data_IF_393675733812
#
_entry.id   IF_393675733812
#
_cell.length_a   1.000
_cell.length_b   1.000
_cell.length_c   1.000
_cell.angle_alpha   90.00
_cell.angle_beta   90.00
_cell.angle_gamma   90.00
#
_symmetry.space_group_name_H-M   'P 1'
#
loop_
_entity.id
_entity.type
_entity.pdbx_description
1 polymer ?
#
# COMPACT_ATOMS: atom_id res chain seq x y z
N UNK A 1 51.87 10.62 -12.20
CA UNK A 1 50.24 10.16 -11.78
C UNK A 1 50.32 8.98 -12.76
N UNK A 2 51.22 8.21 -11.83
CA UNK A 2 50.92 6.49 -12.79
C UNK A 2 51.30 5.35 -11.57
N UNK A 3 50.84 5.35 -10.60
CA UNK A 3 50.78 4.77 -9.01
C UNK A 3 49.88 4.35 -8.40
N UNK A 4 48.88 4.05 -9.03
CA UNK A 4 47.54 3.92 -8.12
C UNK A 4 46.56 2.76 -8.91
N UNK A 5 47.10 2.43 -10.22
CA UNK A 5 46.09 1.44 -11.22
C UNK A 5 46.69 0.20 -11.18
N UNK A 6 47.61 -0.42 -10.33
CA UNK A 6 47.81 -1.75 -9.86
C UNK A 6 47.55 -2.90 -8.90
N UNK A 7 46.78 -2.32 -8.04
CA UNK A 7 46.19 -3.08 -6.94
C UNK A 7 44.99 -3.63 -6.93
N UNK A 8 43.93 -3.87 -8.33
CA UNK A 8 42.78 -3.64 -8.61
C UNK A 8 42.78 -5.31 -9.58
N UNK A 9 43.34 -5.72 -9.74
CA UNK A 9 42.91 -6.84 -11.22
C UNK A 9 43.96 -8.33 -10.60
N UNK A 10 44.13 -8.63 -9.36
CA UNK A 10 44.84 -9.98 -9.43
C UNK A 10 44.39 -10.36 -8.14
N UNK A 11 43.57 -11.13 -7.95
CA UNK A 11 43.28 -12.50 -6.86
C UNK A 11 41.60 -12.36 -7.38
N UNK A 12 41.39 -13.00 -8.86
CA UNK A 12 40.77 -14.14 -8.83
C UNK A 12 41.39 -15.49 -9.70
N UNK A 13 40.78 -16.57 -9.83
CA UNK A 13 41.41 -17.45 -9.95
C UNK A 13 42.35 -18.36 -9.19
N UNK A 14 41.55 -19.69 -8.51
CA UNK A 14 42.10 -20.86 -8.56
C UNK A 14 41.76 -21.88 -7.47
N UNK A 15 41.03 -22.69 -7.45
CA UNK A 15 40.13 -23.47 -8.85
C UNK A 15 39.14 -24.36 -8.33
N UNK A 16 38.35 -24.87 -9.50
CA UNK A 16 37.96 -25.98 -9.86
C UNK A 16 36.16 -26.65 -8.95
N UNK A 17 35.09 -25.89 -9.98
CA UNK A 17 34.23 -27.00 -10.83
C UNK A 17 34.15 -28.28 -10.17
N UNK A 18 32.91 -29.44 -10.03
CA UNK A 18 31.84 -28.82 -11.05
C UNK A 18 30.84 -30.23 -10.18
N UNK A 19 29.85 -29.60 -9.62
CA UNK A 19 28.15 -30.28 -10.43
C UNK A 19 27.24 -29.78 -10.00
N UNK A 20 26.11 -29.57 -10.80
CA UNK A 20 25.26 -28.84 -11.86
C UNK A 20 23.62 -28.73 -10.69
N UNK A 21 23.02 -27.79 -10.96
CA UNK A 21 21.91 -27.11 -10.66
C UNK A 21 20.29 -28.42 -9.84
N UNK A 22 20.19 -28.13 -9.61
CA UNK A 22 18.64 -27.73 -9.21
C UNK A 22 18.18 -27.20 -7.89
N UNK A 23 17.27 -26.67 -8.41
CA UNK A 23 16.42 -26.01 -7.47
C UNK A 23 15.96 -24.39 -6.30
N UNK A 24 16.01 -23.68 -7.17
CA UNK A 24 15.14 -22.59 -5.90
C UNK A 24 13.95 -22.89 -5.90
N UNK A 25 13.89 -22.67 -4.13
CA UNK A 25 12.43 -22.41 -3.54
C UNK A 25 13.05 -22.32 -1.99
N UNK A 26 12.54 -21.01 -1.66
CA UNK A 26 12.46 -20.94 -0.30
C UNK A 26 13.41 -21.10 0.82
N UNK A 27 13.49 -19.60 1.27
CA UNK A 27 13.53 -19.34 3.00
C UNK A 27 14.23 -17.91 2.90
N UNK A 28 13.10 -16.95 2.34
CA UNK A 28 13.04 -15.63 3.03
C UNK A 28 12.06 -15.43 4.32
N UNK A 29 12.06 -16.46 4.80
CA UNK A 29 11.64 -16.53 6.38
C UNK A 29 11.43 -15.19 6.71
N UNK A 30 10.98 -14.13 6.55
CA UNK A 30 10.39 -13.78 8.12
C UNK A 30 11.84 -13.38 8.94
N UNK A 31 12.62 -12.26 8.60
CA UNK A 31 12.91 -11.44 9.44
C UNK A 31 11.97 -10.21 9.92
N UNK A 32 10.78 -10.34 10.13
CA UNK A 32 9.83 -9.74 11.20
C UNK A 32 10.85 -10.19 12.20
N UNK A 33 11.55 -8.98 12.60
CA UNK A 33 12.41 -8.53 13.88
C UNK A 33 10.99 -9.36 15.12
N UNK A 34 10.61 -10.19 15.46
CA UNK A 34 9.67 -10.35 16.80
C UNK A 34 10.61 -9.31 18.32
N UNK A 35 10.10 -8.12 18.08
CA UNK A 35 10.25 -7.71 19.55
C UNK A 35 9.52 -8.16 20.11
N UNK A 36 10.35 -8.88 20.96
CA UNK A 36 9.50 -9.98 22.43
C UNK A 36 9.02 -8.56 23.31
N UNK A 37 7.68 -8.55 22.76
CA UNK A 37 7.08 -7.58 23.99
C UNK A 37 7.52 -7.62 25.33
N UNK A 38 8.07 -6.51 26.33
CA UNK A 38 8.61 -6.37 27.17
C UNK A 38 7.89 -7.58 28.02
N UNK A 39 7.54 -8.45 28.16
CA UNK A 39 6.63 -9.29 28.93
C UNK A 39 6.41 -8.73 30.15
N UNK A 40 5.34 -8.54 30.69
CA UNK A 40 5.19 -7.72 32.39
C UNK A 40 5.39 -9.09 33.14
N UNK A 41 6.22 -9.30 33.70
CA UNK A 41 6.64 -9.99 34.96
C UNK A 41 5.72 -9.49 36.00
N UNK A 42 5.10 -9.88 36.57
CA UNK A 42 3.81 -9.40 38.23
C UNK A 42 4.58 -9.43 39.24
N UNK A 43 5.13 -8.54 39.63
CA UNK A 43 5.63 -8.75 41.19
C UNK A 43 5.06 -10.32 41.70
N UNK A 44 5.76 -10.71 42.20
CA UNK A 44 4.71 -12.08 43.74
C UNK A 44 5.22 -11.51 45.38
N UNK A 45 4.01 -11.87 46.06
CA UNK A 45 3.95 -11.78 47.61
C UNK A 45 4.71 -12.24 47.83
N UNK A 46 6.15 -12.01 48.78
CA UNK A 46 7.20 -12.20 49.82
C UNK A 46 6.14 -12.47 50.72
N UNK A 47 5.96 -13.62 51.72
CA UNK A 47 4.86 -13.83 52.43
C UNK A 47 6.44 -13.80 53.89
N UNK A 48 6.48 -13.24 54.80
CA UNK A 48 7.30 -13.21 55.70
C UNK A 48 7.15 -13.97 56.92
N UNK A 49 7.25 -14.08 58.17
CA UNK A 49 6.59 -14.72 59.30
C UNK A 49 5.75 -14.01 59.67
N UNK A 50 5.87 -12.81 59.70
CA UNK A 50 4.39 -11.56 60.25
C UNK A 50 3.36 -11.89 59.79
N UNK A 51 3.42 -12.18 58.05
CA UNK A 51 2.32 -12.45 57.49
C UNK A 51 1.09 -13.47 57.92
N UNK A 52 1.76 -14.44 58.55
CA UNK A 52 1.79 -15.95 58.84
C UNK A 52 0.73 -15.81 60.50
N UNK A 53 -0.30 -16.61 60.57
CA UNK A 53 -0.98 -16.70 61.78
C UNK A 53 0.24 -17.12 62.92
N UNK A 54 0.93 -17.99 62.44
CA UNK A 54 1.97 -18.85 63.27
C UNK A 54 2.80 -17.86 63.87
N UNK A 55 3.76 -16.77 63.45
CA UNK A 55 4.53 -15.88 63.08
C UNK A 55 3.68 -14.84 64.08
N UNK A 56 2.48 -14.24 63.76
CA UNK A 56 2.30 -13.39 64.93
C UNK A 56 1.44 -14.06 66.09
N UNK A 57 0.93 -15.30 66.15
CA UNK A 57 0.86 -16.17 67.67
C UNK A 57 2.49 -16.16 68.10
N UNK A 58 3.29 -16.57 67.53
CA UNK A 58 4.71 -16.60 68.17
C UNK A 58 5.14 -15.24 68.86
N UNK A 59 4.84 -13.96 68.39
CA UNK A 59 5.18 -13.08 68.40
C UNK A 59 4.25 -12.38 69.60
N UNK A 60 3.20 -12.46 69.61
CA UNK A 60 2.14 -12.50 70.60
C UNK A 60 2.72 -13.32 71.88
N UNK A 61 2.72 -14.55 71.71
CA UNK A 61 3.31 -15.45 73.17
C UNK A 61 4.73 -15.37 73.22
N UNK A 62 5.20 -14.72 72.76
CA UNK A 62 6.81 -14.89 73.19
C UNK A 62 7.05 -14.38 74.82
N UNK A 63 7.96 -15.31 74.91
CA UNK A 63 8.14 -15.66 76.56
C UNK A 63 8.43 -14.08 77.21
N UNK A 64 8.96 -12.81 76.61
CA UNK A 64 9.05 -11.81 77.16
C UNK A 64 7.67 -10.30 76.47
N UNK A 65 6.70 -11.21 75.83
CA UNK A 65 5.91 -10.06 75.69
C UNK A 65 5.03 -9.42 77.10
N UNK A 66 4.21 -7.88 77.16
CA UNK A 66 3.63 -7.76 78.13
C UNK A 66 2.47 -8.62 78.51
N UNK A 67 1.96 -9.31 77.78
CA UNK A 67 0.45 -10.04 77.88
C UNK A 67 0.81 -11.01 78.41
N UNK A 68 2.08 -11.72 78.46
CA UNK A 68 2.60 -13.49 78.84
C UNK A 68 3.03 -13.07 79.98
N UNK A 69 4.00 -11.83 80.25
CA UNK A 69 4.27 -11.67 81.21
C UNK A 69 3.65 -11.14 82.65
N UNK A 70 2.19 -10.07 81.99
CA UNK A 70 0.96 -9.62 82.79
C UNK A 70 -0.14 -11.30 83.00
N UNK A 71 -0.12 -12.22 82.41
CA UNK A 71 -0.83 -13.26 82.39
C UNK A 71 0.34 -14.34 83.65
N UNK A 72 1.04 -14.61 83.66
CA UNK A 72 2.11 -15.09 84.60
C UNK A 72 2.13 -14.38 85.95
N UNK A 73 2.19 -13.37 85.91
CA UNK A 73 1.90 -12.56 87.15
C UNK A 73 0.48 -12.81 87.72
N UNK A 74 -0.46 -12.75 87.01
CA UNK A 74 -1.62 -12.32 87.50
C UNK A 74 -2.25 -14.66 88.01
N UNK A 75 -1.38 -15.23 87.39
CA UNK A 75 -1.29 -16.62 87.70
C UNK A 75 -0.89 -16.74 89.07
N UNK A 76 0.51 -16.33 88.85
CA UNK A 76 0.83 -16.59 90.04
C UNK A 76 0.73 -15.82 91.37
N UNK A 77 -0.02 -14.79 91.30
CA UNK A 77 -1.21 -13.85 92.55
C UNK A 77 -2.40 -14.54 92.52
N UNK A 78 -2.56 -15.36 91.59
CA UNK A 78 -3.95 -16.02 92.06
C UNK A 78 -3.57 -17.37 92.40
N UNK A 79 -2.74 -18.02 92.52
CA UNK A 79 -2.21 -19.45 93.10
C UNK A 79 -1.46 -18.82 94.23
N UNK A 80 -0.79 -17.98 94.64
CA UNK A 80 -0.78 -17.48 96.31
C UNK A 80 -1.65 -17.07 96.97
N UNK A 81 -2.72 -16.53 96.68
CA UNK A 81 -3.89 -16.28 97.03
C UNK A 81 -4.85 -17.41 97.19
N UNK A 82 -4.58 -18.91 96.79
CA UNK A 82 -5.43 -19.95 97.04
C UNK A 82 -4.25 -20.72 97.96
N UNK A 83 -3.36 -20.49 98.51
CA UNK A 83 -2.20 -21.10 99.15
C UNK A 83 -1.88 -22.45 97.97
N UNK A 84 -2.55 -22.45 97.24
CA UNK A 84 -1.74 -23.29 96.12
C UNK A 84 -0.52 -23.47 95.55
N UNK A 85 0.45 -23.98 96.50
CA UNK A 85 1.89 -23.69 95.90
C UNK A 85 2.68 -24.66 94.63
N UNK A 86 1.57 -24.69 94.01
CA UNK A 86 1.54 -25.94 92.72
C UNK A 86 1.52 -25.32 91.54
N UNK A 87 2.43 -23.89 91.44
CA UNK A 87 2.53 -22.87 90.43
C UNK A 87 2.26 -23.33 88.81
N UNK A 88 2.93 -24.73 88.41
CA UNK A 88 2.87 -25.17 87.43
C UNK A 88 1.91 -25.08 86.41
N UNK A 89 0.67 -25.86 87.46
CA UNK A 89 -0.77 -25.99 86.66
C UNK A 89 -1.36 -24.49 86.39
N UNK A 90 -1.01 -23.48 87.16
CA UNK A 90 -1.80 -22.23 87.28
C UNK A 90 -1.31 -21.76 85.87
N UNK A 91 0.44 -22.00 85.50
CA UNK A 91 1.10 -20.93 84.98
C UNK A 91 0.77 -21.61 83.38
N UNK A 92 0.50 -23.10 83.09
CA UNK A 92 -0.33 -23.85 82.19
C UNK A 92 -1.27 -23.20 81.38
N UNK A 93 -2.10 -23.17 82.52
CA UNK A 93 -3.83 -22.54 81.93
C UNK A 93 -3.47 -21.24 81.52
N UNK A 94 -2.77 -20.50 82.08
CA UNK A 94 -2.45 -19.08 81.60
C UNK A 94 -1.68 -18.56 80.77
N UNK A 95 -0.98 -19.62 80.19
CA UNK A 95 -0.14 -20.16 78.79
C UNK A 95 -1.22 -20.58 77.73
N UNK A 96 -2.24 -21.18 77.96
CA UNK A 96 -3.38 -22.01 77.59
C UNK A 96 -4.15 -20.49 77.38
N UNK A 97 -4.90 -19.48 78.26
CA UNK A 97 -5.66 -18.75 78.17
C UNK A 97 -5.02 -17.62 77.15
N UNK A 98 -3.76 -17.47 77.15
CA UNK A 98 -3.12 -16.54 76.39
C UNK A 98 -3.07 -16.54 74.84
N UNK A 99 -2.95 -18.03 74.38
CA UNK A 99 -2.91 -18.44 73.24
C UNK A 99 -4.46 -18.82 72.98
N UNK A 100 -5.15 -18.69 73.08
CA UNK A 100 -6.69 -18.72 72.91
C UNK A 100 -7.42 -17.59 72.47
N UNK A 101 -6.63 -16.54 73.47
CA UNK A 101 -6.93 -15.12 73.58
C UNK A 101 -6.16 -14.72 71.85
N UNK A 102 -4.76 -15.24 71.64
CA UNK A 102 -3.96 -14.24 70.77
C UNK A 102 -4.19 -15.14 69.54
N UNK A 103 -4.64 -15.91 69.20
CA UNK A 103 -5.26 -16.83 67.80
C UNK A 103 -5.78 -16.29 67.08
N UNK A 104 -7.12 -15.89 67.62
CA UNK A 104 -8.38 -14.89 66.92
C UNK A 104 -7.43 -13.63 66.38
N UNK A 105 -6.52 -12.80 67.09
CA UNK A 105 -6.12 -11.19 67.20
C UNK A 105 -5.13 -11.62 66.36
N UNK A 106 -3.99 -12.54 65.99
CA UNK A 106 -3.35 -12.84 65.15
C UNK A 106 -3.94 -13.40 63.86
N UNK A 107 -5.25 -14.21 63.67
CA UNK A 107 -5.83 -14.77 62.77
C UNK A 107 -5.94 -13.06 61.76
N UNK A 108 -6.77 -12.20 62.81
CA UNK A 108 -7.13 -11.03 61.89
C UNK A 108 -5.97 -10.27 61.64
N UNK A 109 -5.41 -10.33 61.99
CA UNK A 109 -3.99 -9.13 61.94
C UNK A 109 -3.54 -9.70 60.51
N UNK A 110 -3.14 -11.16 60.76
CA UNK A 110 -2.48 -11.74 59.38
C UNK A 110 -3.45 -11.40 58.11
N UNK A 111 -4.78 -11.78 58.18
CA UNK A 111 -5.66 -11.12 56.85
C UNK A 111 -5.26 -10.19 56.50
N UNK A 112 -5.58 -9.37 57.74
CA UNK A 112 -5.34 -7.57 57.37
C UNK A 112 -4.02 -7.45 56.63
N UNK A 113 -2.69 -7.54 56.78
CA UNK A 113 -1.52 -7.79 56.46
C UNK A 113 -1.43 -8.42 55.08
N UNK A 114 -2.00 -9.52 55.06
CA UNK A 114 -1.96 -10.12 53.29
C UNK A 114 -2.86 -8.93 52.33
N UNK A 115 -4.10 -8.84 53.20
CA UNK A 115 -5.09 -7.48 52.37
C UNK A 115 -4.09 -6.49 51.82
N UNK A 116 -3.38 -6.21 52.93
CA UNK A 116 -2.57 -4.60 52.26
C UNK A 116 -1.71 -5.18 51.52
N UNK A 117 -0.93 -6.48 51.37
CA UNK A 117 0.30 -6.50 50.40
C UNK A 117 -0.14 -6.90 49.59
N UNK A 118 -1.22 -7.60 49.30
CA UNK A 118 -2.35 -7.89 47.83
C UNK A 118 -2.53 -6.42 47.57
N UNK A 119 -3.19 -5.87 47.59
CA UNK A 119 -3.68 -4.11 47.25
C UNK A 119 -2.56 -3.97 46.52
N UNK A 120 -1.21 -3.29 47.70
CA UNK A 120 -0.01 -2.54 47.11
C UNK A 120 0.46 -3.23 46.10
N UNK A 121 0.63 -4.31 45.92
CA UNK A 121 1.62 -5.70 44.74
C UNK A 121 0.16 -5.21 43.56
N UNK A 122 -0.92 -5.41 43.89
CA UNK A 122 -2.08 -5.09 42.86
C UNK A 122 -1.62 -3.74 42.19
N UNK A 123 -1.91 -2.63 42.91
CA UNK A 123 -1.46 -1.57 42.45
C UNK A 123 -0.09 -1.26 41.72
N UNK A 124 0.89 -1.92 42.05
CA UNK A 124 2.11 -2.01 41.70
C UNK A 124 2.02 -2.28 40.34
N UNK A 125 1.40 -3.51 39.93
CA UNK A 125 1.28 -4.32 38.92
C UNK A 125 0.65 -3.87 37.72
N UNK A 126 -0.21 -2.91 38.22
CA UNK A 126 -1.67 -1.52 37.47
C UNK A 126 -0.18 -0.98 36.98
N UNK A 127 0.35 0.04 38.33
CA UNK A 127 0.96 1.20 37.37
C UNK A 127 2.03 0.76 36.35
N UNK A 128 2.67 -0.77 36.50
CA UNK A 128 3.81 -0.88 35.64
C UNK A 128 3.03 -1.72 34.16
N UNK A 129 1.83 -2.23 34.44
CA UNK A 129 1.60 -1.96 32.94
C UNK A 129 0.79 -1.01 32.32
N UNK A 130 0.26 0.01 33.18
CA UNK A 130 -0.34 1.31 32.42
C UNK A 130 1.29 1.86 31.80
N UNK A 131 2.31 1.75 32.52
CA UNK A 131 4.03 2.53 31.63
C UNK A 131 4.39 1.49 30.64
N UNK A 132 3.93 -0.02 30.28
CA UNK A 132 4.74 -0.04 29.63
C UNK A 132 3.60 -0.13 28.48
N UNK A 133 2.44 -0.15 28.28
CA UNK A 133 1.33 0.20 27.32
C UNK A 133 1.69 1.86 26.44
N UNK A 134 2.28 2.73 27.94
CA UNK A 134 2.35 3.87 27.35
C UNK A 134 3.83 3.80 26.77
N UNK A 135 4.68 3.34 27.07
CA UNK A 135 6.25 3.17 26.27
C UNK A 135 5.83 2.40 25.32
N UNK A 136 5.44 1.44 24.99
CA UNK A 136 4.85 0.88 23.48
C UNK A 136 4.01 1.87 22.72
N UNK A 137 3.23 2.71 23.30
CA UNK A 137 2.33 3.95 22.54
C UNK A 137 3.27 4.70 21.78
N UNK A 138 4.20 5.32 22.90
CA UNK A 138 5.32 5.95 22.61
C UNK A 138 6.34 5.51 21.48
N UNK A 139 6.63 4.51 21.74
CA UNK A 139 7.46 3.67 20.49
C UNK A 139 6.50 3.43 18.75
N UNK A 140 5.24 3.17 19.00
CA UNK A 140 4.88 3.44 17.34
C UNK A 140 4.07 4.53 16.91
N UNK A 141 4.49 5.92 17.85
CA UNK A 141 4.32 7.55 17.63
C UNK A 141 5.29 7.29 16.77
N UNK A 142 6.42 7.01 17.61
CA UNK A 142 7.54 7.49 16.80
C UNK A 142 8.08 6.80 15.46
N UNK A 143 7.59 5.25 15.22
CA UNK A 143 8.10 4.60 14.41
C UNK A 143 7.20 5.01 13.24
N UNK A 144 6.04 5.54 13.34
CA UNK A 144 4.58 6.53 12.30
C UNK A 144 5.36 7.27 11.96
N UNK A 145 6.08 8.47 13.10
CA UNK A 145 6.66 10.08 12.41
C UNK A 145 8.06 9.38 11.44
N UNK A 146 8.69 8.49 11.87
CA UNK A 146 9.79 7.83 11.27
C UNK A 146 9.56 7.76 9.38
N UNK A 147 8.41 6.83 9.52
CA UNK A 147 7.80 6.79 8.51
C UNK A 147 7.17 7.61 7.42
N UNK A 148 6.54 8.14 7.99
CA UNK A 148 5.96 9.62 7.65
C UNK A 148 7.38 10.43 6.98
N UNK A 149 8.05 11.01 7.86
CA UNK A 149 9.39 11.69 7.23
C UNK A 149 10.08 10.87 6.13
N UNK A 150 10.11 9.54 6.02
CA UNK A 150 10.84 8.98 5.09
C UNK A 150 9.95 8.93 3.99
N UNK A 151 8.44 8.91 4.18
CA UNK A 151 7.76 8.93 2.89
C UNK A 151 7.78 9.99 2.21
N UNK A 152 7.77 11.44 2.82
CA UNK A 152 8.03 12.98 2.74
C UNK A 152 8.97 12.90 1.62
N UNK A 153 10.16 12.38 2.26
CA UNK A 153 11.10 12.71 1.64
C UNK A 153 11.56 11.76 0.28
N UNK A 154 10.44 10.53 -0.13
CA UNK A 154 10.41 10.02 -1.09
C UNK A 154 9.72 10.70 -2.10
N UNK A 155 8.46 11.12 -1.60
CA UNK A 155 7.71 12.06 -2.47
C UNK A 155 8.27 12.90 -3.11
N UNK A 156 9.13 13.88 -2.24
CA UNK A 156 9.61 15.06 -2.89
C UNK A 156 10.70 14.82 -4.36
N UNK A 157 11.62 13.66 -3.72
CA UNK A 157 12.53 13.27 -4.39
C UNK A 157 11.70 12.40 -5.59
N UNK A 158 10.95 12.26 -5.84
CA UNK A 158 9.78 11.53 -7.15
C UNK A 158 9.29 12.46 -7.94
N UNK A 159 9.09 13.82 -7.49
CA UNK A 159 8.47 15.33 -8.22
C UNK A 159 9.72 15.90 -8.75
N UNK A 160 10.95 15.42 -7.86
CA UNK A 160 12.40 16.06 -8.84
C UNK A 160 12.49 15.53 -10.11
N UNK A 161 12.30 14.24 -9.75
CA UNK A 161 12.90 13.11 -11.23
C UNK A 161 11.98 12.93 -12.08
N UNK A 162 10.67 13.30 -11.47
CA UNK A 162 9.61 13.56 -12.48
C UNK A 162 9.78 15.02 -13.51
N UNK A 163 10.42 15.84 -12.80
CA UNK A 163 10.53 17.54 -13.26
C UNK A 163 11.73 17.29 -14.22
N UNK A 164 12.99 16.64 -13.49
CA UNK A 164 14.04 15.98 -14.62
C UNK A 164 13.44 15.50 -15.93
N UNK A 165 12.76 14.56 -15.69
CA UNK A 165 12.36 13.78 -16.74
C UNK A 165 11.48 14.60 -17.66
N UNK A 166 10.45 15.31 -17.72
CA UNK A 166 9.74 16.49 -18.32
C UNK A 166 10.86 17.21 -18.87
N UNK A 167 11.93 17.73 -18.56
CA UNK A 167 12.74 18.95 -18.74
C UNK A 167 13.73 18.02 -20.01
N UNK A 168 14.18 17.07 -19.79
CA UNK A 168 14.71 16.30 -20.93
C UNK A 168 13.76 15.48 -22.04
N UNK A 169 12.76 15.27 -21.72
CA UNK A 169 11.64 14.95 -22.30
C UNK A 169 11.22 16.71 -23.61
N UNK A 170 11.22 17.53 -22.84
CA UNK A 170 11.29 18.84 -23.62
C UNK A 170 12.32 19.86 -24.57
N UNK A 171 13.58 18.97 -23.68
CA UNK A 171 14.99 19.34 -24.38
C UNK A 171 14.86 18.44 -26.17
N UNK A 172 13.88 16.88 -25.62
CA UNK A 172 14.42 15.90 -27.06
C UNK A 172 13.45 15.80 -28.02
N UNK A 173 12.31 16.72 -27.22
CA UNK A 173 11.38 17.49 -28.79
C UNK A 173 11.84 18.66 -29.05
N UNK A 174 12.43 19.25 -28.59
CA UNK A 174 13.20 20.97 -29.30
C UNK A 174 13.66 20.58 -30.28
N UNK A 175 14.76 19.57 -29.77
CA UNK A 175 16.28 18.77 -30.45
C UNK A 175 15.46 18.24 -32.17
N UNK A 176 14.25 17.45 -31.61
CA UNK A 176 13.71 16.70 -32.96
C UNK A 176 13.47 17.60 -33.78
N UNK A 177 12.16 18.87 -33.35
CA UNK A 177 11.42 19.78 -33.96
C UNK A 177 12.90 20.61 -34.70
N UNK A 178 14.17 20.93 -34.06
CA UNK A 178 14.88 21.44 -35.04
C UNK A 178 15.67 20.69 -35.85
N UNK A 179 15.23 19.61 -36.14
CA UNK A 179 16.29 18.23 -36.96
C UNK A 179 15.36 18.17 -38.00
N UNK A 180 13.65 18.01 -37.65
CA UNK A 180 12.84 18.10 -38.33
C UNK A 180 12.62 19.26 -39.13
N UNK A 181 12.65 20.71 -38.76
CA UNK A 181 13.12 21.81 -39.70
C UNK A 181 13.99 21.72 -40.89
N UNK A 182 15.23 20.87 -40.93
CA UNK A 182 16.58 20.91 -41.10
C UNK A 182 16.59 20.18 -41.92
N UNK A 183 15.64 19.02 -41.89
CA UNK A 183 15.26 17.89 -43.19
C UNK A 183 14.50 18.48 -44.00
N UNK A 184 13.46 19.21 -43.48
CA UNK A 184 12.14 19.91 -44.50
C UNK A 184 13.14 20.92 -45.32
N UNK A 185 13.86 21.79 -44.74
CA UNK A 185 14.59 22.67 -45.83
C UNK A 185 15.22 21.90 -46.86
N UNK A 186 16.34 20.94 -46.46
CA UNK A 186 17.42 20.16 -47.12
C UNK A 186 16.37 19.42 -48.30
N UNK A 187 15.18 18.65 -48.11
CA UNK A 187 14.38 17.98 -48.65
C UNK A 187 13.70 19.16 -50.05
N UNK A 188 12.99 20.57 -50.02
CA UNK A 188 13.08 21.56 -50.51
C UNK A 188 14.46 22.02 -51.68
N UNK A 189 15.35 22.09 -51.37
CA UNK A 189 16.30 21.79 -51.67
C UNK A 189 16.72 20.76 -52.60
N UNK A 190 16.34 19.71 -51.99
CA UNK A 190 16.56 18.48 -52.82
C UNK A 190 15.69 18.38 -54.29
N UNK A 191 14.71 19.03 -53.79
CA UNK A 191 13.14 18.96 -54.67
C UNK A 191 13.25 20.22 -55.81
N UNK A 192 14.14 21.09 -55.77
CA UNK A 192 14.11 22.11 -56.30
C UNK A 192 15.42 22.23 -57.54
N UNK A 193 16.46 21.39 -56.80
CA UNK A 193 17.80 20.72 -57.61
C UNK A 193 17.52 19.33 -58.64
N UNK A 194 16.55 18.53 -57.98
CA UNK A 194 16.07 17.52 -58.66
C UNK A 194 15.34 18.07 -60.29
N UNK A 195 14.25 18.74 -59.99
CA UNK A 195 13.75 19.21 -61.22
C UNK A 195 14.53 20.01 -61.77
N UNK A 196 15.34 20.87 -61.63
CA UNK A 196 16.59 21.61 -62.57
C UNK A 196 17.29 20.58 -63.22
N UNK A 197 17.60 19.56 -62.80
CA UNK A 197 18.69 18.69 -63.19
C UNK A 197 17.59 17.53 -64.37
N UNK A 198 16.58 17.23 -64.27
CA UNK A 198 15.58 17.07 -64.50
C UNK A 198 15.38 17.54 -66.31
N UNK A 199 15.04 19.00 -65.80
CA UNK A 199 14.70 19.92 -66.87
C UNK A 199 16.01 20.07 -68.10
N UNK A 200 17.35 20.18 -67.29
CA UNK A 200 18.51 20.03 -68.11
C UNK A 200 19.16 19.28 -69.10
N UNK A 201 18.28 17.40 -67.96
CA UNK A 201 18.60 16.30 -69.00
C UNK A 201 17.96 16.01 -69.95
N UNK A 202 16.55 16.76 -70.29
CA UNK A 202 15.99 16.98 -70.96
C UNK A 202 15.64 17.48 -72.36
N UNK A 203 17.01 19.03 -72.10
CA UNK A 203 17.23 19.87 -72.88
C UNK A 203 18.34 19.24 -73.89
N UNK A 204 19.44 18.15 -72.98
CA UNK A 204 20.08 17.60 -73.74
C UNK A 204 20.18 16.98 -74.64
N UNK A 205 18.76 16.00 -74.35
CA UNK A 205 18.21 14.64 -74.92
C UNK A 205 17.51 15.01 -76.21
N UNK A 206 16.80 16.85 -76.07
CA UNK A 206 16.22 17.33 -76.83
C UNK A 206 16.88 17.71 -78.15
N UNK A 207 18.32 18.37 -78.27
CA UNK A 207 18.97 18.74 -78.94
C UNK A 207 19.27 17.81 -80.28
N UNK A 208 19.37 18.20 -81.38
CA UNK A 208 19.37 17.04 -82.42
C UNK A 208 21.05 17.55 -83.02
N UNK A 209 22.02 18.36 -82.89
CA UNK A 209 23.16 18.59 -82.80
C UNK A 209 24.57 17.82 -82.65
N UNK A 210 23.94 17.41 -81.46
CA UNK A 210 24.86 16.61 -80.53
C UNK A 210 25.00 15.02 -80.68
N UNK A 211 25.85 14.43 -81.04
CA UNK A 211 26.86 12.98 -81.05
C UNK A 211 26.29 12.47 -79.86
N UNK A 212 25.63 11.20 -79.98
CA UNK A 212 25.16 10.03 -78.91
C UNK A 212 26.22 10.43 -77.80
N UNK A 213 27.21 10.09 -78.12
CA UNK A 213 28.77 9.90 -76.82
C UNK A 213 28.61 11.16 -76.02
N UNK A 214 29.02 12.67 -77.07
CA UNK A 214 28.26 13.80 -76.46
C UNK A 214 27.74 14.27 -75.27
N UNK A 215 25.94 13.65 -75.86
CA UNK A 215 25.23 13.46 -74.65
C UNK A 215 25.30 12.99 -73.81
N UNK A 216 26.06 11.78 -73.77
CA UNK A 216 26.32 10.63 -72.87
C UNK A 216 27.40 11.25 -71.50
N UNK A 217 28.45 11.96 -72.00
CA UNK A 217 29.62 12.95 -71.60
C UNK A 217 28.73 14.31 -71.11
N UNK A 218 27.39 15.08 -71.29
CA UNK A 218 26.83 15.93 -70.51
C UNK A 218 26.03 15.56 -69.72
N UNK A 219 25.47 14.73 -69.60
CA UNK A 219 24.25 13.83 -68.88
C UNK A 219 24.99 13.47 -67.13
N UNK A 220 26.28 12.68 -67.67
CA UNK A 220 27.36 12.11 -66.80
C UNK A 220 27.84 13.55 -65.87
N UNK A 221 28.45 14.06 -66.77
CA UNK A 221 28.54 15.54 -66.08
C UNK A 221 27.47 15.85 -65.33
N UNK A 222 26.49 16.63 -65.67
CA UNK A 222 25.24 16.90 -64.91
C UNK A 222 24.82 16.35 -63.72
N UNK A 223 24.87 14.82 -63.63
CA UNK A 223 24.71 14.04 -62.78
C UNK A 223 25.86 14.20 -61.83
N UNK A 224 27.25 14.77 -61.67
CA UNK A 224 27.83 14.28 -61.59
C UNK A 224 27.79 16.23 -60.50
N UNK A 225 27.57 17.02 -61.12
CA UNK A 225 27.06 18.08 -60.58
C UNK A 225 26.25 17.99 -59.27
N UNK A 226 25.03 17.41 -59.81
CA UNK A 226 23.77 17.05 -59.05
C UNK A 226 24.31 16.00 -57.56
N UNK A 227 25.12 14.93 -57.63
CA UNK A 227 25.90 14.68 -56.57
C UNK A 227 26.61 15.55 -55.89
N UNK A 228 27.34 16.51 -56.21
CA UNK A 228 28.23 17.34 -55.74
C UNK A 228 27.36 18.05 -54.99
N UNK A 229 26.40 18.80 -55.26
CA UNK A 229 25.28 19.55 -54.45
C UNK A 229 24.47 18.68 -53.39
N UNK A 230 24.51 17.47 -53.80
CA UNK A 230 23.88 16.69 -52.74
C UNK A 230 24.44 16.28 -51.25
N UNK A 231 25.51 16.26 -51.61
CA UNK A 231 26.77 16.17 -50.70
C UNK A 231 27.06 17.54 -50.09
N UNK A 232 26.69 18.56 -50.96
CA UNK A 232 27.23 20.28 -49.96
C UNK A 232 25.78 19.81 -49.09
N UNK A 233 24.74 19.80 -49.56
CA UNK A 233 23.08 19.71 -48.80
C UNK A 233 23.40 18.62 -47.74
N UNK A 234 23.98 17.41 -47.73
CA UNK A 234 24.15 16.84 -46.68
C UNK A 234 25.11 17.16 -45.77
N UNK A 235 26.52 17.88 -46.03
CA UNK A 235 27.48 18.09 -45.29
C UNK A 235 27.12 19.38 -44.79
N UNK A 236 25.95 20.51 -45.19
CA UNK A 236 26.02 21.52 -44.10
C UNK A 236 25.20 21.42 -43.41
N UNK A 237 24.31 20.31 -43.49
CA UNK A 237 23.15 19.90 -42.46
C UNK A 237 23.40 18.82 -41.49
N UNK A 238 24.86 18.16 -41.64
CA UNK A 238 25.37 16.96 -41.07
C UNK A 238 24.34 15.74 -41.60
N UNK A 239 23.41 15.93 -42.44
CA UNK A 239 22.84 14.58 -42.83
C UNK A 239 23.66 13.84 -43.64
N UNK A 240 23.79 12.62 -43.31
CA UNK A 240 24.31 11.66 -44.11
C UNK A 240 23.63 11.05 -44.87
N UNK A 241 22.95 11.53 -46.24
CA UNK A 241 22.36 11.69 -46.76
C UNK A 241 22.66 10.70 -48.17
N UNK A 242 24.29 10.23 -48.04
CA UNK A 242 25.02 8.90 -49.18
C UNK A 242 24.89 7.73 -48.47
N UNK A 243 24.13 7.30 -47.69
CA UNK A 243 23.86 5.98 -47.10
C UNK A 243 22.24 6.03 -47.13
N UNK A 244 21.36 6.84 -47.26
CA UNK A 244 20.37 7.02 -47.59
C UNK A 244 19.78 6.78 -49.17
N UNK A 245 20.43 6.82 -50.07
CA UNK A 245 20.38 6.87 -51.37
C UNK A 245 21.29 5.95 -52.03
N UNK A 246 20.50 4.86 -52.36
CA UNK A 246 21.67 4.02 -53.17
C UNK A 246 21.22 4.17 -54.65
N UNK A 247 21.94 4.79 -55.58
CA UNK A 247 21.84 4.70 -56.71
C UNK A 247 22.11 3.67 -57.86
N UNK A 248 22.88 2.65 -57.08
CA UNK A 248 23.60 1.67 -57.99
C UNK A 248 22.44 0.79 -59.14
N UNK A 249 20.90 0.88 -58.67
CA UNK A 249 19.72 0.33 -59.25
C UNK A 249 19.52 1.28 -60.89
N UNK A 250 19.97 2.23 -60.93
CA UNK A 250 19.05 3.14 -62.23
C UNK A 250 20.25 3.68 -63.34
N UNK A 251 21.42 2.56 -63.75
CA UNK A 251 21.67 2.10 -65.29
C UNK A 251 22.09 0.62 -65.45
N UNK A 252 21.05 0.82 -66.48
CA UNK A 252 21.08 -0.97 -66.81
C UNK A 252 21.90 -1.36 -67.61
N UNK A 253 21.85 -2.79 -67.51
CA UNK A 253 22.57 -3.92 -68.34
C UNK A 253 22.20 -5.04 -68.01
N UNK A 254 20.89 -5.34 -68.62
CA UNK A 254 20.71 -6.95 -69.48
C UNK A 254 21.05 -8.49 -68.36
N UNK A 255 19.44 -8.80 -68.23
CA UNK A 255 18.95 -10.64 -68.43
C UNK A 255 19.57 -11.72 -68.15
N UNK A 256 18.45 -12.18 -67.51
CA UNK A 256 17.08 -12.54 -67.76
C UNK A 256 16.21 -12.71 -66.35
N UNK A 257 14.73 -12.67 -66.71
CA UNK A 257 13.81 -13.00 -66.08
C UNK A 257 13.57 -14.89 -65.62
N UNK A 258 13.43 -14.89 -64.26
CA UNK A 258 12.49 -16.81 -64.38
C UNK A 258 12.05 -16.26 -63.32
N UNK A 259 11.34 -16.82 -63.75
CA UNK A 259 9.31 -17.15 -63.18
C UNK A 259 8.87 -17.45 -62.30
N UNK A 260 8.24 -17.16 -61.08
CA UNK A 260 7.55 -17.87 -59.97
C UNK A 260 6.73 -16.68 -59.61
N UNK A 261 5.63 -16.42 -59.15
CA UNK A 261 4.32 -17.42 -58.92
C UNK A 261 4.25 -17.50 -57.31
N UNK A 262 3.47 -16.80 -56.85
CA UNK A 262 2.08 -16.10 -56.80
C UNK A 262 1.58 -15.66 -55.23
N UNK A 263 0.49 -15.13 -55.45
CA UNK A 263 -0.58 -15.09 -54.10
C UNK A 263 0.19 -13.71 -53.74
N UNK A 264 -0.52 -12.45 -53.31
CA UNK A 264 -1.77 -12.10 -53.66
C UNK A 264 -2.41 -12.12 -52.38
N UNK A 265 -2.72 -10.82 -51.72
CA UNK A 265 -3.51 -9.98 -50.92
C UNK A 265 -4.73 -9.31 -51.60
N UNK A 266 -5.69 -9.86 -50.59
CA UNK A 266 -7.29 -8.93 -50.84
C UNK A 266 -6.79 -7.81 -49.23
N UNK A 267 -7.04 -6.75 -49.84
CA UNK A 267 -7.86 -5.63 -50.28
C UNK A 267 -8.88 -5.29 -48.56
N UNK A 268 -8.71 -4.19 -48.55
CA UNK A 268 -9.61 -3.43 -47.48
C UNK A 268 -10.73 -3.15 -47.74
N UNK A 269 -11.71 -3.77 -47.17
CA UNK A 269 -13.13 -3.55 -47.60
C UNK A 269 -13.46 -2.67 -46.48
N UNK A 270 -14.12 -1.14 -46.86
CA UNK A 270 -15.39 -0.66 -46.06
C UNK A 270 -16.42 -1.46 -44.81
N UNK A 271 -16.69 -0.26 -44.32
CA UNK A 271 -17.69 -0.91 -42.95
C UNK A 271 -18.79 -0.93 -43.10
N UNK A 272 -19.07 -2.65 -42.75
CA UNK A 272 -20.24 -3.01 -42.70
C UNK A 272 -20.74 -4.09 -40.79
N UNK A 273 -21.37 -2.97 -40.16
CA UNK A 273 -22.18 -3.49 -38.98
C UNK A 273 -22.15 -5.19 -39.27
N UNK A 274 -21.81 -5.67 -38.06
CA UNK A 274 -22.17 -6.83 -36.77
C UNK A 274 -21.15 -7.72 -36.88
N UNK A 275 -20.36 -7.57 -36.04
CA UNK A 275 -19.41 -8.90 -34.67
C UNK A 275 -19.02 -7.51 -34.26
N UNK A 276 -19.62 -7.57 -33.38
CA UNK A 276 -18.86 -6.87 -31.51
C UNK A 276 -18.43 -8.10 -31.07
N UNK A 277 -17.28 -8.34 -31.34
CA UNK A 277 -16.52 -9.35 -30.06
C UNK A 277 -15.41 -8.89 -29.78
N UNK A 278 -14.62 -8.89 -28.42
CA UNK A 278 -13.44 -8.05 -27.79
C UNK A 278 -12.20 -8.01 -28.94
N UNK A 279 -12.25 -9.22 -29.38
CA UNK A 279 -11.19 -9.52 -30.08
C UNK A 279 -10.82 -8.63 -31.50
N UNK A 280 -12.01 -7.73 -31.99
CA UNK A 280 -11.58 -7.18 -32.70
C UNK A 280 -11.04 -5.58 -32.03
N UNK A 281 -11.61 -5.67 -31.22
CA UNK A 281 -11.15 -4.17 -30.36
C UNK A 281 -9.68 -4.31 -29.63
N UNK A 282 -9.31 -5.35 -29.18
CA UNK A 282 -8.17 -5.82 -28.93
C UNK A 282 -7.09 -5.79 -29.98
N UNK A 283 -7.29 -6.20 -31.13
CA UNK A 283 -6.56 -6.12 -32.38
C UNK A 283 -6.40 -4.71 -32.66
N UNK A 284 -7.43 -3.62 -32.55
CA UNK A 284 -7.11 -2.71 -33.21
C UNK A 284 -6.25 -2.14 -32.26
N UNK A 285 -6.13 -2.00 -30.91
CA UNK A 285 -5.15 -1.88 -29.98
C UNK A 285 -3.82 -1.97 -29.96
N UNK A 286 -3.40 -3.28 -30.44
CA UNK A 286 -1.95 -3.57 -30.98
C UNK A 286 -1.71 -3.38 -31.89
N UNK A 287 -2.47 -3.16 -32.97
CA UNK A 287 -1.78 -2.55 -34.32
C UNK A 287 -1.15 -0.98 -34.72
N UNK A 288 -1.74 -0.54 -33.23
CA UNK A 288 -0.55 1.02 -33.48
C UNK A 288 0.37 1.53 -32.61
N UNK A 289 0.92 -0.24 -31.92
CA UNK A 289 2.24 0.22 -30.89
C UNK A 289 2.92 -0.71 -30.53
N UNK A 290 4.38 -1.19 -31.32
CA UNK A 290 4.84 -2.38 -31.32
C UNK A 290 5.77 -2.14 -29.74
N UNK A 291 5.24 -2.00 -29.06
CA UNK A 291 5.73 -2.35 -27.32
C UNK A 291 5.04 -2.99 -26.65
N UNK A 292 5.61 -3.19 -25.81
CA UNK A 292 4.93 -3.86 -24.63
C UNK A 292 3.64 -3.21 -24.16
N UNK A 293 2.39 -3.69 -23.72
CA UNK A 293 1.65 -2.92 -23.33
C UNK A 293 1.32 -2.33 -22.67
N UNK A 294 1.86 -0.85 -22.11
CA UNK A 294 1.48 -0.38 -20.58
C UNK A 294 0.13 -0.67 -20.18
N UNK A 295 0.16 -0.81 -18.62
CA UNK A 295 -0.96 -1.20 -17.54
C UNK A 295 -2.25 -0.44 -17.96
N UNK A 296 -2.11 0.38 -18.77
CA UNK A 296 -3.36 1.04 -18.82
C UNK A 296 -4.25 0.46 -19.94
N UNK A 297 -3.49 -0.33 -20.78
CA UNK A 297 -4.39 -1.25 -21.91
C UNK A 297 -4.70 -2.67 -21.28
N UNK A 298 -3.99 -2.85 -20.22
CA UNK A 298 -4.71 -4.27 -19.66
C UNK A 298 -6.06 -3.26 -18.80
N UNK A 299 -5.43 -2.13 -18.17
CA UNK A 299 -7.31 -2.11 -17.23
C UNK A 299 -8.06 -1.42 -18.50
N UNK A 300 -7.77 -0.79 -19.55
CA UNK A 300 -9.14 -0.25 -20.52
C UNK A 300 -9.48 -1.77 -20.87
N UNK A 301 -8.73 -2.72 -21.56
CA UNK A 301 -9.54 -4.09 -21.69
C UNK A 301 -10.31 -5.06 -20.52
N UNK A 302 -10.10 -4.21 -19.30
CA UNK A 302 -11.01 -5.54 -18.24
C UNK A 302 -12.03 -4.50 -17.97
N UNK A 303 -11.54 -2.87 -17.77
CA UNK A 303 -12.81 -2.07 -17.68
C UNK A 303 -14.39 -2.48 -18.32
N UNK A 304 -13.38 -2.42 -20.01
CA UNK A 304 -14.71 -3.18 -21.18
C UNK A 304 -14.98 -4.34 -21.31
N UNK A 305 -14.51 -5.50 -20.76
CA UNK A 305 -14.92 -6.52 -20.67
C UNK A 305 -16.19 -6.71 -19.27
N UNK A 306 -15.93 -6.05 -18.38
CA UNK A 306 -16.81 -5.85 -17.11
C UNK A 306 -17.94 -4.90 -17.92
N UNK A 307 -17.80 -4.11 -18.21
CA UNK A 307 -18.97 -3.05 -18.85
C UNK A 307 -19.51 -4.24 -19.99
N UNK A 308 -19.44 -4.99 -20.12
CA UNK A 308 -20.30 -6.12 -21.29
C UNK A 308 -20.58 -7.42 -20.33
N UNK A 309 -20.04 -7.68 -19.45
CA UNK A 309 -20.69 -8.55 -18.25
C UNK A 309 -19.81 -9.78 -18.68
N UNK A 310 -18.87 -10.10 -19.45
CA UNK A 310 -18.12 -11.31 -19.67
C UNK A 310 -17.59 -11.77 -18.41
N UNK A 311 -17.42 -12.83 -18.73
CA UNK A 311 -17.10 -14.01 -17.42
C UNK A 311 -15.90 -14.15 -17.29
N UNK A 312 -15.30 -14.30 -16.35
CA UNK A 312 -13.88 -14.24 -15.63
C UNK A 312 -12.96 -14.92 -16.51
N UNK A 313 -13.09 -16.14 -16.68
CA UNK A 313 -12.49 -17.04 -17.46
C UNK A 313 -12.94 -17.04 -18.89
N UNK A 314 -13.31 -16.16 -19.70
CA UNK A 314 -13.36 -15.94 -20.86
C UNK A 314 -12.47 -14.79 -21.04
N UNK A 315 -12.34 -13.29 -20.37
CA UNK A 315 -11.40 -12.79 -20.13
C UNK A 315 -9.98 -13.11 -19.42
N UNK A 316 -9.93 -13.92 -18.96
CA UNK A 316 -8.29 -14.78 -19.03
C UNK A 316 -7.99 -15.76 -19.89
N UNK A 317 -9.27 -16.09 -20.69
CA UNK A 317 -8.51 -16.85 -21.61
C UNK A 317 -8.19 -16.14 -22.64
N UNK A 318 -8.64 -14.93 -23.04
CA UNK A 318 -8.26 -13.87 -24.04
C UNK A 318 -6.77 -13.04 -23.73
N UNK A 319 -6.76 -12.59 -22.55
CA UNK A 319 -5.86 -12.37 -21.76
C UNK A 319 -4.20 -13.25 -21.98
N UNK A 320 -4.33 -14.66 -21.67
CA UNK A 320 -3.06 -15.30 -21.73
C UNK A 320 -3.18 -16.33 -22.62
N UNK A 321 -4.18 -15.79 -23.89
CA UNK A 321 -3.38 -16.02 -25.05
C UNK A 321 -2.26 -15.01 -26.05
N UNK A 322 -2.62 -13.64 -25.20
CA UNK A 322 -1.85 -12.33 -25.25
C UNK A 322 -0.11 -12.53 -24.45
N UNK A 323 -0.99 -12.70 -23.37
CA UNK A 323 0.41 -13.00 -21.96
C UNK A 323 0.65 -13.99 -21.57
N UNK A 324 1.53 -15.02 -21.86
CA UNK A 324 1.19 -16.39 -21.46
C UNK A 324 1.98 -16.58 -20.18
N UNK A 325 2.62 -15.32 -19.95
CA UNK A 325 3.45 -15.53 -18.49
C UNK A 325 2.66 -15.02 -17.29
N UNK A 326 1.26 -15.03 -17.14
CA UNK A 326 0.66 -14.40 -16.34
C UNK A 326 -0.17 -15.65 -15.31
N UNK A 327 -0.09 -15.85 -14.25
CA UNK A 327 -0.35 -17.06 -13.66
C UNK A 327 -2.08 -16.40 -13.07
N UNK A 328 -2.94 -17.20 -13.22
CA UNK A 328 -4.41 -16.89 -13.11
C UNK A 328 -4.61 -16.35 -11.58
N UNK A 329 -3.45 -16.64 -10.67
CA UNK A 329 -3.62 -16.24 -9.34
C UNK A 329 -3.12 -14.97 -9.03
N UNK A 330 -2.32 -14.51 -10.07
CA UNK A 330 -2.06 -13.00 -9.78
C UNK A 330 -3.01 -11.96 -11.02
N UNK A 331 -3.75 -11.97 -11.84
CA UNK A 331 -4.99 -11.60 -12.58
C UNK A 331 -6.33 -11.64 -11.23
N UNK A 332 -6.27 -12.52 -10.68
CA UNK A 332 -7.33 -12.53 -9.38
C UNK A 332 -7.01 -11.60 -8.59
N UNK A 333 -6.11 -11.80 -8.19
CA UNK A 333 -5.33 -10.65 -6.69
C UNK A 333 -5.30 -9.10 -7.62
N UNK A 334 -5.03 -9.03 -8.92
CA UNK A 334 -5.02 -7.82 -9.52
C UNK A 334 -6.20 -7.10 -9.62
N UNK A 335 -7.71 -7.57 -9.92
CA UNK A 335 -8.56 -8.09 -10.23
C UNK A 335 -9.17 -7.65 -8.60
N UNK A 336 -8.78 -8.09 -7.64
CA UNK A 336 -9.28 -7.59 -6.20
C UNK A 336 -9.00 -6.94 -5.78
N UNK A 337 -7.15 -6.16 -5.65
CA UNK A 337 -6.85 -4.95 -5.23
C UNK A 337 -7.81 -3.98 -5.82
N UNK A 338 -8.55 -4.17 -7.30
CA UNK A 338 -9.11 -2.87 -7.65
C UNK A 338 -10.62 -2.62 -7.65
N UNK A 339 -10.82 -3.32 -6.45
CA UNK A 339 -12.46 -3.32 -5.87
C UNK A 339 -13.51 -4.00 -6.38
N UNK A 340 -12.79 -5.52 -7.45
CA UNK A 340 -13.93 -6.76 -7.96
C UNK A 340 -14.03 -7.68 -7.20
N UNK A 341 -14.65 -8.81 -7.13
CA UNK A 341 -14.71 -10.24 -6.62
C UNK A 341 -15.30 -11.16 -7.82
N UNK A 342 -14.10 -11.98 -7.64
CA UNK A 342 -14.27 -13.11 -8.57
C UNK A 342 -15.03 -14.10 -7.79
N UNK A 343 -16.12 -14.55 -8.25
CA UNK A 343 -17.48 -15.74 -7.48
C UNK A 343 -17.99 -16.46 -8.67
N UNK A 344 -17.58 -17.70 -8.60
CA UNK A 344 -18.06 -18.48 -9.73
C UNK A 344 -18.00 -18.29 -11.24
N UNK A 345 -16.36 -17.73 -11.20
CA UNK A 345 -16.73 -17.36 -12.71
C UNK A 345 -17.17 -16.31 -13.07
N UNK A 346 -17.69 -15.38 -11.89
CA UNK A 346 -18.26 -13.71 -12.43
C UNK A 346 -17.44 -13.14 -12.16
N UNK A 347 -17.29 -11.62 -12.59
CA UNK A 347 -16.61 -10.83 -11.83
C UNK A 347 -17.83 -10.07 -11.64
N UNK A 348 -17.80 -9.56 -10.25
CA UNK A 348 -18.83 -8.88 -9.48
C UNK A 348 -18.35 -7.70 -8.81
N UNK A 349 -18.38 -6.04 -9.05
CA UNK A 349 -17.98 -5.21 -8.84
C UNK A 349 -18.60 -4.67 -6.75
N UNK A 350 -17.66 -4.92 -6.32
CA UNK A 350 -18.15 -5.16 -4.29
C UNK A 350 -19.09 -3.28 -4.22
N UNK A 351 -20.20 -4.51 -4.11
CA UNK A 351 -21.40 -3.03 -3.26
C UNK A 351 -21.99 -2.85 -4.84
N UNK A 352 -22.67 -3.37 -5.91
CA UNK A 352 -23.29 -3.14 -6.78
C UNK A 352 -24.35 -4.16 -6.45
N UNK A 353 -25.47 -3.59 -5.62
CA UNK A 353 -26.50 -4.32 -5.18
C UNK A 353 -27.81 -3.87 -6.69
N UNK A 354 -27.91 -5.12 -7.38
CA UNK A 354 -28.96 -4.93 -8.64
C UNK A 354 -30.45 -4.75 -8.50
N UNK A 355 -30.81 -3.86 -8.80
CA UNK A 355 -32.23 -3.12 -8.90
C UNK A 355 -32.88 -3.51 -10.37
N UNK A 356 -33.61 -4.11 -10.34
CA UNK A 356 -34.36 -4.29 -11.97
C UNK A 356 -34.78 -2.96 -12.67
N UNK A 357 -34.86 -2.89 -13.86
CA UNK A 357 -35.15 -1.40 -14.54
C UNK A 357 -36.28 -1.41 -14.56
N UNK A 358 -37.14 0.08 -14.17
CA UNK A 358 -38.41 0.00 -14.75
C UNK A 358 -38.28 1.60 -15.24
N UNK A 359 -38.14 1.65 -16.29
CA UNK A 359 -38.92 2.67 -16.80
C UNK A 359 -39.36 4.31 -16.60
N UNK A 360 -38.77 5.27 -16.55
CA UNK A 360 -39.67 6.88 -16.61
C UNK A 360 -40.10 7.74 -15.99
N UNK A 361 -39.83 9.29 -16.07
CA UNK A 361 -40.04 10.13 -15.00
C UNK A 361 -41.25 10.57 -15.00
N UNK A 362 -42.43 11.63 -14.51
CA UNK A 362 -42.40 12.52 -14.68
C UNK A 362 -42.04 14.08 -13.84
N UNK A 363 -42.01 14.89 -14.87
CA UNK A 363 -41.89 16.48 -13.94
C UNK A 363 -42.77 16.78 -13.25
N UNK A 364 -42.51 17.67 -12.53
CA UNK A 364 -43.12 19.19 -12.10
C UNK A 364 -42.42 19.62 -11.23
N UNK A 365 -41.49 20.63 -11.32
CA UNK A 365 -41.48 22.21 -10.78
C UNK A 365 -42.13 23.04 -9.43
N UNK A 366 -41.12 24.10 -9.47
CA UNK A 366 -41.56 25.06 -8.16
C UNK A 366 -41.65 25.21 -6.87
N UNK A 367 -40.11 26.17 -6.67
CA UNK A 367 -40.57 27.24 -6.16
C UNK A 367 -40.06 27.15 -4.58
N UNK A 368 -38.68 28.16 -4.36
CA UNK A 368 -39.17 29.07 -2.79
C UNK A 368 -38.43 29.27 -1.62
N UNK A 369 -37.36 30.06 -1.79
CA UNK A 369 -36.79 30.84 -0.73
C UNK A 369 -36.81 30.26 0.79
N UNK A 370 -35.59 30.52 1.44
CA UNK A 370 -35.48 30.65 2.53
C UNK A 370 -34.21 30.51 3.12
N UNK A 371 -32.96 31.57 2.69
CA UNK A 371 -31.31 31.73 3.23
C UNK A 371 -32.16 31.91 4.42
N UNK A 372 -31.96 31.09 5.68
CA UNK A 372 -31.23 31.78 7.57
C UNK A 372 -31.85 30.48 8.22
N UNK A 373 -30.99 30.10 8.90
CA UNK A 373 -30.75 28.92 9.76
C UNK A 373 -31.05 27.41 9.39
N UNK A 374 -29.57 27.10 8.86
CA UNK A 374 -29.07 25.96 8.25
C UNK A 374 -28.00 25.07 8.66
N UNK A 375 -27.29 25.61 10.18
CA UNK A 375 -26.04 25.49 10.70
C UNK A 375 -25.77 23.79 10.97
N UNK A 376 -27.20 23.53 11.76
CA UNK A 376 -27.88 21.97 12.37
C UNK A 376 -27.89 21.24 11.36
N UNK A 377 -28.57 20.94 10.26
CA UNK A 377 -29.34 19.68 9.52
C UNK A 377 -27.98 19.48 9.03
N UNK A 378 -27.09 20.45 8.53
CA UNK A 378 -25.83 20.17 7.74
C UNK A 378 -24.99 19.30 8.13
N UNK A 379 -25.21 19.48 9.14
CA UNK A 379 -23.89 19.23 10.02
C UNK A 379 -24.58 17.29 10.04
N UNK A 380 -25.56 17.05 10.68
CA UNK A 380 -26.09 15.39 10.52
C UNK A 380 -26.16 14.58 9.11
N UNK A 381 -26.85 15.63 8.55
CA UNK A 381 -26.48 15.36 6.71
C UNK A 381 -25.40 14.58 6.60
N UNK A 382 -24.31 15.50 6.28
CA UNK A 382 -23.19 15.33 6.03
C UNK A 382 -22.63 14.35 6.42
N UNK A 383 -22.69 14.10 8.17
CA UNK A 383 -22.13 12.81 9.18
C UNK A 383 -22.94 11.59 8.83
N UNK A 384 -23.85 11.56 8.35
CA UNK A 384 -24.50 10.24 7.35
C UNK A 384 -23.75 9.29 6.51
N UNK A 385 -23.72 10.79 5.33
CA UNK A 385 -23.41 10.19 4.38
C UNK A 385 -21.74 9.84 4.69
N UNK A 386 -20.93 10.53 5.42
CA UNK A 386 -19.90 9.90 5.79
C UNK A 386 -19.59 9.07 6.48
N UNK A 387 -20.81 8.34 7.32
CA UNK A 387 -20.44 7.17 8.21
C UNK A 387 -21.23 6.27 6.96
N UNK A 388 -22.30 6.33 5.94
CA UNK A 388 -22.05 5.10 4.80
C UNK A 388 -21.00 5.22 3.86
N UNK A 389 -20.31 5.81 3.57
CA UNK A 389 -19.21 5.66 2.19
C UNK A 389 -17.96 5.41 3.48
N UNK A 390 -18.04 5.50 4.84
CA UNK A 390 -16.53 4.95 5.47
C UNK A 390 -17.04 3.34 6.16
N UNK A 391 -18.35 3.15 6.43
CA UNK A 391 -18.66 1.99 6.92
C UNK A 391 -18.98 0.75 5.94
N UNK A 392 -19.56 0.99 4.53
CA UNK A 392 -20.05 0.25 3.53
C UNK A 392 -18.62 -0.39 3.13
N UNK A 393 -17.39 -0.02 3.88
CA UNK A 393 -16.60 -0.95 3.22
C UNK A 393 -16.21 -1.94 4.31
N UNK A 394 -16.50 -1.61 5.46
CA UNK A 394 -16.67 -2.71 6.30
C UNK A 394 -16.38 -1.94 7.54
N UNK A 395 -17.15 -2.44 8.88
CA UNK A 395 -17.47 -2.05 10.10
C UNK A 395 -15.63 -2.50 11.15
N UNK A 396 -14.65 -1.89 9.78
CA UNK A 396 -12.91 -2.20 10.79
C UNK A 396 -13.13 -1.36 12.32
N UNK A 397 -11.97 -1.49 12.75
CA UNK A 397 -12.22 -0.78 14.33
C UNK A 397 -11.59 1.26 13.45
N UNK A 398 -10.85 1.03 12.38
CA UNK A 398 -10.46 2.02 11.80
C UNK A 398 -11.51 2.79 11.41
N UNK A 399 -12.44 2.06 10.80
CA UNK A 399 -13.55 2.99 10.04
C UNK A 399 -14.23 3.62 11.37
N UNK A 400 -14.79 2.76 12.20
CA UNK A 400 -15.49 2.87 13.31
C UNK A 400 -14.49 4.41 14.30
N UNK A 401 -13.11 4.40 14.23
CA UNK A 401 -12.79 5.60 14.45
C UNK A 401 -12.95 6.63 13.76
N UNK A 402 -12.69 6.37 12.75
CA UNK A 402 -12.56 7.70 11.23
C UNK A 402 -14.25 8.11 11.50
N UNK A 403 -15.21 7.25 11.98
CA UNK A 403 -16.83 8.22 12.22
C UNK A 403 -17.15 8.96 13.08
N UNK A 404 -16.45 8.16 14.20
CA UNK A 404 -16.48 8.31 15.66
C UNK A 404 -15.73 10.24 15.71
N UNK A 405 -14.78 10.48 15.57
CA UNK A 405 -13.68 11.54 15.20
C UNK A 405 -14.59 12.32 14.20
N UNK A 406 -15.47 12.39 13.09
CA UNK A 406 -16.18 12.82 12.46
C UNK A 406 -17.47 13.32 13.19
N UNK A 407 -18.49 12.26 13.63
CA UNK A 407 -19.38 12.54 14.77
C UNK A 407 -18.53 14.01 15.37
N UNK A 408 -17.74 14.03 16.23
CA UNK A 408 -16.77 14.99 17.32
C UNK A 408 -16.86 16.15 16.60
N UNK A 409 -16.23 16.04 15.29
CA UNK A 409 -15.90 17.26 14.59
C UNK A 409 -16.85 17.87 14.43
N UNK A 410 -18.51 17.76 14.01
CA UNK A 410 -19.47 17.83 13.44
C UNK A 410 -20.58 18.33 15.26
N UNK A 411 -20.17 17.98 15.86
CA UNK A 411 -21.15 18.16 16.83
C UNK A 411 -22.16 17.46 16.90
N UNK A 412 -22.55 15.86 16.52
CA UNK A 412 -23.84 15.11 16.21
C UNK A 412 -23.78 14.49 17.48
N UNK A 413 -24.83 14.43 17.92
CA UNK A 413 -25.45 14.22 19.12
C UNK A 413 -25.03 12.36 18.93
N UNK A 414 -24.87 12.01 20.40
CA UNK A 414 -24.63 10.06 20.33
C UNK A 414 -25.44 9.28 19.98
N UNK A 415 -27.34 9.68 20.00
CA UNK A 415 -28.01 9.02 19.53
C UNK A 415 -28.20 8.94 17.93
N UNK A 416 -27.75 10.09 17.09
CA UNK A 416 -27.16 10.18 15.78
C UNK A 416 -26.33 8.89 15.30
N UNK A 417 -24.92 8.91 15.87
CA UNK A 417 -24.05 8.48 16.01
C UNK A 417 -24.33 7.04 15.71
N UNK A 418 -25.02 6.69 16.93
CA UNK A 418 -25.92 5.16 17.56
C UNK A 418 -26.26 4.75 16.69
N UNK A 419 -27.45 5.12 15.58
CA UNK A 419 -28.20 5.05 14.67
C UNK A 419 -28.05 4.65 13.79
N UNK A 420 -26.97 5.41 13.20
CA UNK A 420 -26.13 5.21 11.70
C UNK A 420 -25.18 4.25 11.92
N UNK A 421 -24.95 3.95 12.82
CA UNK A 421 -23.84 2.02 12.89
C UNK A 421 -24.56 1.70 13.57
N UNK A 422 -25.26 1.32 14.06
CA UNK A 422 -26.26 -0.01 14.34
C UNK A 422 -26.69 -0.73 13.49
N UNK A 423 -26.79 -0.97 12.25
CA UNK A 423 -27.11 -1.67 10.77
C UNK A 423 -25.60 -2.61 11.07
N UNK A 424 -24.63 -1.59 11.04
CA UNK A 424 -22.97 -2.79 11.19
C UNK A 424 -22.90 -3.40 12.60
N UNK A 425 -23.78 -3.06 13.71
CA UNK A 425 -23.28 -3.49 15.15
C UNK A 425 -24.96 -4.23 15.36
N UNK A 426 -24.81 -5.48 15.01
CA UNK A 426 -26.58 -6.01 14.99
C UNK A 426 -26.42 -6.51 16.71
N UNK A 427 -27.12 -6.27 17.36
CA UNK A 427 -27.03 -6.98 19.03
C UNK A 427 -26.61 -6.00 19.75
N UNK A 428 -26.05 -4.58 19.99
CA UNK A 428 -25.22 -3.94 20.98
C UNK A 428 -26.33 -2.93 20.90
N UNK A 429 -26.41 -3.08 22.39
CA UNK A 429 -27.63 -1.80 22.44
C UNK A 429 -27.07 -0.27 22.85
N UNK A 430 -27.92 0.59 22.83
CA UNK A 430 -27.17 1.92 22.72
C UNK A 430 -26.79 2.32 24.56
N UNK A 431 -26.76 1.55 25.32
CA UNK A 431 -25.71 1.38 26.82
C UNK A 431 -24.89 1.14 26.20
N UNK A 432 -24.58 0.05 25.88
CA UNK A 432 -23.49 -0.97 25.54
C UNK A 432 -22.09 -0.29 24.55
N UNK A 433 -23.39 0.67 23.45
CA UNK A 433 -22.39 1.65 23.07
C UNK A 433 -21.69 3.23 23.20
N UNK A 434 -22.42 3.57 24.24
CA UNK A 434 -21.88 4.49 24.86
C UNK A 434 -20.65 4.27 26.15
N UNK A 435 -20.63 3.03 26.81
CA UNK A 435 -20.15 2.42 27.59
C UNK A 435 -18.82 2.54 26.73
N UNK A 436 -19.08 1.11 25.80
CA UNK A 436 -17.66 1.13 24.72
C UNK A 436 -16.99 2.37 24.52
N UNK A 437 -17.76 3.47 23.30
CA UNK A 437 -17.22 4.97 23.53
C UNK A 437 -16.55 5.44 24.20
N UNK A 438 -17.02 5.39 25.60
CA UNK A 438 -16.76 5.96 26.80
C UNK A 438 -15.02 5.13 27.13
N UNK A 439 -15.14 3.95 27.00
CA UNK A 439 -13.87 3.10 27.60
C UNK A 439 -12.88 3.50 26.29
N UNK A 440 -12.89 3.77 25.75
CA UNK A 440 -12.17 4.69 23.96
C UNK A 440 -11.38 6.03 24.61
N UNK A 441 -12.06 6.63 24.78
CA UNK A 441 -11.82 8.19 25.67
C UNK A 441 -12.76 9.21 24.42
N UNK A 442 -13.64 8.67 23.69
CA UNK A 442 -14.69 9.60 22.79
C UNK A 442 -15.42 9.76 23.01
N UNK A 443 -16.04 9.98 24.13
CA UNK A 443 -17.19 10.08 25.27
C UNK A 443 -16.92 10.75 26.52
N UNK A 444 -17.29 11.86 26.45
CA UNK A 444 -17.32 11.79 27.86
C UNK A 444 -18.88 12.03 28.69
N UNK A 445 -19.19 10.74 29.58
CA UNK A 445 -20.48 10.60 30.17
C UNK A 445 -20.70 11.48 31.22
N UNK A 446 -20.21 12.34 31.64
CA UNK A 446 -20.50 13.65 32.50
C UNK A 446 -21.23 14.57 31.54
N UNK A 447 -20.36 14.86 30.36
CA UNK A 447 -20.91 16.05 29.45
C UNK A 447 -22.00 15.68 28.47
N UNK A 448 -22.16 14.74 28.01
CA UNK A 448 -23.33 14.43 27.17
C UNK A 448 -22.44 14.85 25.66
N UNK A 449 -21.97 14.92 25.45
CA UNK A 449 -20.72 15.33 24.33
C UNK A 449 -19.81 14.65 24.09
N UNK A 450 -19.70 14.19 22.60
CA UNK A 450 -18.33 13.33 22.05
C UNK A 450 -16.81 14.26 22.11
#
# INVERSE_FOLDING_TARGET
MVGIIKNMLAQDANGDEQDVLTGTAASTSNQQAQQQSPGYDPEKIALEDSDTVEGRVKGIIASNSPIMTLAKTGAAQRANSRGLLNTSMALGEAEKAVIETATPIAAQDAQNSLAVKTANQNAQNQANSQKLTGDQNLQQIQAQGDVNSKLNQENYTYEMNLQQLRGDQARQLSELETRANQISQASNSVGLISSQVNAAIGEILANTELTTETKQQLIDLQMQQYRNQLAVIGGMNDLNLTGLLDFSNLGGSGAPVTSGSGNGGPVTGGPNSSANTYQDYVSALLTQGGGQPSESLITASLDEAIRRGEDANSVFSTLSKLYPTVPYDQFVQEVTARGYQVQGGKITKTGATSQPNTQNPPATNSGNSGQGQNSGQNSTTEFLNFTGTTLNGGATEDNIVKVLNKARSLGVAPRTVYDSMSPYFPGISYEQFLNEVAARGYYDLVGGEF
#
